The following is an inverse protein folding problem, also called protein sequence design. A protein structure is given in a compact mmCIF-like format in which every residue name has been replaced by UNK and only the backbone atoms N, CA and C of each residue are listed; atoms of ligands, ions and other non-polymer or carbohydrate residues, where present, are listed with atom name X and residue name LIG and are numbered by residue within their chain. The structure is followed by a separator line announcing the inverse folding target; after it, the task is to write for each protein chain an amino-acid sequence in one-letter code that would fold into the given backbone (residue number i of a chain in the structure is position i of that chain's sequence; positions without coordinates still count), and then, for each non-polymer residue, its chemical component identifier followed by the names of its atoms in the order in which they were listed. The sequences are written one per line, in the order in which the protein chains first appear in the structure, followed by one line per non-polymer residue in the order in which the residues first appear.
data_IF_833197063674
#
_entry.id   IF_833197063674
#
_cell.length_a   1.000
_cell.length_b   1.000
_cell.length_c   1.000
_cell.angle_alpha   90.00
_cell.angle_beta   90.00
_cell.angle_gamma   90.00
#
_symmetry.space_group_name_H-M   'P 1'
#
loop_
_entity.id
_entity.type
_entity.pdbx_description
1 polymer ?
#
# COMPACT_ATOMS: atom_id res chain seq x y z
N UNK A 1 -40.21 19.17 22.66
CA UNK A 1 -39.68 20.39 22.77
C UNK A 1 -38.61 20.61 23.02
N UNK A 2 -38.09 21.59 21.39
CA UNK A 2 -36.74 21.68 21.10
C UNK A 2 -35.28 21.70 22.22
N UNK A 3 -34.30 21.69 22.07
CA UNK A 3 -33.20 22.84 21.85
C UNK A 3 -32.31 21.53 21.71
N UNK A 4 -32.01 21.06 20.34
CA UNK A 4 -30.38 22.42 19.69
C UNK A 4 -29.32 22.74 20.10
N UNK A 5 -28.08 21.75 19.99
CA UNK A 5 -27.21 22.07 20.58
C UNK A 5 -25.90 21.98 19.72
N UNK A 6 -25.91 22.96 18.72
CA UNK A 6 -24.74 23.34 17.95
C UNK A 6 -23.20 23.06 18.63
N UNK A 7 -22.21 22.50 18.05
CA UNK A 7 -21.01 22.46 18.84
C UNK A 7 -19.37 22.42 18.03
N UNK A 8 -19.29 23.65 17.15
CA UNK A 8 -18.24 24.35 16.66
C UNK A 8 -17.37 23.49 15.77
N UNK A 9 -16.86 23.44 14.91
CA UNK A 9 -15.36 23.46 14.18
C UNK A 9 -14.54 23.97 14.60
N UNK A 10 -13.36 23.38 15.33
CA UNK A 10 -12.25 24.11 15.74
C UNK A 10 -11.14 23.79 14.76
N UNK A 11 -10.89 25.00 14.04
CA UNK A 11 -9.56 25.17 13.23
C UNK A 11 -8.41 25.44 13.95
N UNK A 12 -7.76 24.58 15.01
CA UNK A 12 -6.58 24.71 15.01
C UNK A 12 -5.26 25.32 14.20
N UNK A 13 -5.38 26.80 13.45
CA UNK A 13 -3.93 27.33 13.50
C UNK A 13 -2.66 27.38 14.55
N UNK A 14 -1.79 26.81 14.24
CA UNK A 14 -0.71 26.78 15.02
C UNK A 14 0.69 26.90 14.28
N UNK A 15 1.37 27.46 13.26
CA UNK A 15 2.44 28.24 13.84
C UNK A 15 3.53 27.54 13.30
N UNK A 16 4.19 28.18 12.14
CA UNK A 16 5.39 27.81 11.73
C UNK A 16 7.08 28.10 12.74
N UNK A 17 7.70 26.99 13.17
CA UNK A 17 8.90 26.88 13.21
C UNK A 17 9.84 26.38 12.05
N UNK A 18 10.85 27.41 11.83
CA UNK A 18 11.80 27.61 10.73
C UNK A 18 12.94 26.65 11.58
N UNK A 19 13.72 25.59 10.89
CA UNK A 19 14.94 25.13 11.36
C UNK A 19 15.59 24.53 10.38
N UNK A 20 16.36 25.24 10.04
CA UNK A 20 17.30 24.90 8.38
C UNK A 20 18.61 23.82 9.01
N UNK A 21 18.10 22.37 8.60
CA UNK A 21 19.13 21.43 8.59
C UNK A 21 18.60 20.44 6.82
N UNK A 22 19.89 20.38 6.04
CA UNK A 22 19.38 19.50 5.29
C UNK A 22 19.34 18.31 5.76
N UNK A 23 18.23 17.63 6.17
CA UNK A 23 17.67 16.35 6.59
C UNK A 23 17.34 15.84 5.41
N UNK A 24 18.33 14.68 5.27
CA UNK A 24 17.68 13.40 4.58
C UNK A 24 16.40 13.39 3.90
N UNK A 25 15.58 13.41 2.76
CA UNK A 25 14.43 13.94 2.66
C UNK A 25 13.91 12.00 3.56
N UNK A 26 13.21 12.47 4.36
CA UNK A 26 12.69 12.04 5.26
C UNK A 26 11.11 11.33 3.93
N UNK A 27 11.10 10.76 3.40
CA UNK A 27 10.41 9.94 2.33
C UNK A 27 9.48 8.91 3.58
N UNK A 28 8.34 9.62 4.29
CA UNK A 28 7.31 8.39 4.78
C UNK A 28 7.52 7.19 3.58
N UNK A 29 7.97 6.34 4.15
CA UNK A 29 7.54 5.11 3.22
C UNK A 29 5.72 4.97 2.54
N UNK A 30 6.22 5.39 1.13
CA UNK A 30 5.00 5.23 0.66
C UNK A 30 4.57 4.08 0.56
N UNK A 31 2.96 3.33 1.30
CA UNK A 31 2.65 2.73 1.40
C UNK A 31 1.87 1.86 -0.11
N UNK A 32 2.41 0.61 -0.35
CA UNK A 32 1.95 0.45 -1.43
C UNK A 32 0.40 0.44 -1.45
N UNK A 33 -0.23 0.86 -2.78
CA UNK A 33 -1.77 1.52 -2.88
C UNK A 33 -2.32 -0.15 -3.42
N UNK A 34 -3.70 0.07 -3.93
CA UNK A 34 -4.77 -0.65 -4.87
C UNK A 34 -4.48 -0.31 -5.97
N UNK A 35 -3.70 -0.78 -6.94
CA UNK A 35 -3.82 -0.95 -8.37
C UNK A 35 -2.21 -0.83 -8.69
N UNK A 36 -1.31 -1.15 -7.70
CA UNK A 36 0.36 -1.40 -8.00
C UNK A 36 0.56 -2.76 -8.06
N UNK A 37 1.21 -2.56 -9.18
CA UNK A 37 2.45 -3.85 -9.94
C UNK A 37 3.86 -3.97 -8.44
N UNK A 38 3.41 -5.09 -8.08
CA UNK A 38 4.36 -5.98 -7.21
C UNK A 38 5.38 -7.28 -7.27
N UNK A 39 6.53 -7.29 -6.66
CA UNK A 39 7.04 -8.59 -6.98
C UNK A 39 6.95 -9.40 -5.25
N UNK A 40 6.42 -10.32 -5.59
CA UNK A 40 6.10 -10.99 -4.08
C UNK A 40 7.93 -11.72 -3.57
N UNK A 41 8.18 -11.80 -2.48
CA UNK A 41 9.01 -12.57 -2.50
C UNK A 41 8.29 -13.36 -1.76
N UNK A 42 9.03 -14.74 -2.18
CA UNK A 42 8.96 -16.35 -2.16
C UNK A 42 9.98 -17.10 -1.39
N UNK A 43 9.78 -16.97 -0.20
CA UNK A 43 11.42 -18.03 -0.38
C UNK A 43 10.85 -19.39 -0.70
N UNK A 44 9.91 -20.07 -0.92
CA UNK A 44 9.80 -21.22 -1.10
C UNK A 44 10.32 -21.55 -2.85
N UNK A 45 10.26 -20.33 -3.79
CA UNK A 45 11.10 -19.81 -5.01
C UNK A 45 12.24 -19.33 -4.41
N UNK A 46 12.96 -19.61 -6.81
CA UNK A 46 13.65 -19.02 -6.49
C UNK A 46 13.47 -17.73 -6.68
N UNK A 47 14.69 -16.69 -6.74
CA UNK A 47 14.73 -15.12 -6.97
C UNK A 47 14.17 -14.84 -8.28
N UNK A 48 14.62 -15.76 -8.81
CA UNK A 48 13.97 -15.68 -10.34
C UNK A 48 12.52 -15.66 -10.50
N UNK A 49 12.26 -16.67 -10.33
CA UNK A 49 10.72 -17.14 -9.82
C UNK A 49 9.50 -16.33 -9.34
N UNK A 50 10.12 -15.59 -8.65
CA UNK A 50 9.07 -14.51 -7.52
C UNK A 50 7.62 -14.25 -8.68
N UNK A 51 6.75 -14.62 -8.21
CA UNK A 51 5.63 -14.64 -8.45
C UNK A 51 5.34 -12.64 -8.69
N UNK A 52 5.16 -12.12 -9.98
CA UNK A 52 3.77 -10.92 -9.77
C UNK A 52 2.96 -10.72 -9.38
N UNK A 53 2.60 -9.97 -8.44
CA UNK A 53 1.02 -9.13 -8.27
C UNK A 53 0.61 -8.22 -8.31
N UNK A 54 -0.28 -8.29 -8.28
CA UNK A 54 -1.79 -6.72 -8.88
C UNK A 54 -1.73 -6.78 -7.09
N UNK A 55 -1.91 -5.63 -6.65
CA UNK A 55 -2.60 -4.99 -5.24
C UNK A 55 -4.18 -4.58 -5.89
N UNK A 56 -4.79 -5.69 -4.93
CA UNK A 56 -6.22 -5.43 -5.16
C UNK A 56 -7.08 -5.24 -3.84
N UNK A 57 -6.65 -5.63 -2.57
CA UNK A 57 -6.90 -4.92 -1.66
C UNK A 57 -5.69 -4.07 -0.46
N UNK A 58 -6.05 -3.41 0.31
CA UNK A 58 -5.46 -2.96 1.59
C UNK A 58 -5.82 -3.41 2.80
N UNK A 59 -5.14 -3.82 3.77
CA UNK A 59 -6.08 -3.89 5.00
C UNK A 59 -5.17 -2.89 6.35
N UNK A 60 -5.51 -1.76 6.06
CA UNK A 60 -5.15 -1.29 7.48
C UNK A 60 -5.26 -2.13 8.77
N UNK A 61 -3.82 -1.39 9.92
CA UNK A 61 -4.00 -2.00 11.27
C UNK A 61 -4.79 -1.15 11.74
N UNK A 62 -5.06 -1.24 13.34
CA UNK A 62 -5.66 -0.04 14.07
C UNK A 62 -4.98 1.26 14.50
N UNK A 63 -3.68 0.97 14.24
CA UNK A 63 -2.43 1.89 14.22
C UNK A 63 -2.63 3.09 13.06
N UNK A 64 -3.14 2.62 11.95
CA UNK A 64 -3.23 2.92 10.47
C UNK A 64 -2.47 3.34 9.43
N UNK A 65 -1.48 2.03 9.71
CA UNK A 65 -0.37 1.30 9.37
C UNK A 65 -0.93 0.69 8.26
N UNK A 66 -0.68 0.01 7.06
CA UNK A 66 -0.90 -0.82 6.08
C UNK A 66 0.28 -2.04 6.36
N UNK A 67 -0.43 -3.27 7.28
CA UNK A 67 0.86 -4.16 6.92
C UNK A 67 1.11 -5.16 6.42
N UNK A 68 -0.89 -5.43 6.16
CA UNK A 68 -1.27 -6.73 5.31
C UNK A 68 -1.84 -6.29 3.81
N UNK A 69 -1.35 -7.07 2.56
CA UNK A 69 -1.93 -6.40 1.08
C UNK A 69 -2.63 -8.03 0.62
N UNK A 70 -3.83 -7.62 -0.23
CA UNK A 70 -4.14 -8.74 -1.13
C UNK A 70 -3.54 -8.63 -1.74
N UNK A 71 -2.87 -9.27 -2.98
CA UNK A 71 -2.33 -9.91 -3.88
C UNK A 71 -3.22 -10.74 -5.11
N UNK A 72 -3.35 -10.57 -6.44
CA UNK A 72 -3.88 -10.93 -7.58
C UNK A 72 -2.03 -11.18 -8.07
N UNK A 73 -2.11 -12.80 -7.80
CA UNK A 73 -0.77 -13.28 -8.95
C UNK A 73 -0.93 -14.18 -10.14
N UNK A 74 -1.04 -14.25 -11.25
CA UNK A 74 -0.92 -15.10 -12.13
C UNK A 74 0.31 -15.86 -12.55
N UNK A 75 0.01 -17.34 -12.42
CA UNK A 75 0.56 -18.45 -12.87
C UNK A 75 0.35 -18.84 -14.13
N UNK A 76 1.46 -18.71 -15.01
CA UNK A 76 1.66 -19.78 -16.40
C UNK A 76 1.58 -20.59 -16.40
N UNK A 77 0.68 -21.57 -16.92
CA UNK A 77 0.56 -22.79 -16.34
C UNK A 77 1.16 -23.81 -18.27
N UNK A 78 0.23 -23.11 -18.73
CA UNK A 78 0.73 -23.20 -20.31
C UNK A 78 0.41 -21.69 -21.11
N UNK A 79 1.10 -22.17 -22.41
CA UNK A 79 0.54 -20.84 -23.29
C UNK A 79 -0.67 -20.49 -23.42
N UNK A 80 -1.37 -21.46 -22.96
CA UNK A 80 -3.34 -21.10 -22.87
C UNK A 80 -4.00 -20.99 -21.66
N UNK A 81 -3.01 -21.72 -21.14
CA UNK A 81 -3.80 -21.19 -19.33
C UNK A 81 -2.96 -21.32 -18.27
N UNK A 82 -3.93 -19.46 -17.56
CA UNK A 82 -3.37 -19.37 -16.60
C UNK A 82 -4.52 -19.28 -15.37
N UNK A 83 -3.71 -19.28 -14.24
CA UNK A 83 -4.10 -19.58 -12.70
C UNK A 83 -4.23 -18.22 -12.66
N UNK A 84 -4.94 -18.06 -11.62
CA UNK A 84 -5.32 -16.51 -10.78
C UNK A 84 -4.98 -17.24 -9.64
N UNK A 85 -4.46 -16.35 -8.78
CA UNK A 85 -4.04 -16.61 -7.18
C UNK A 85 -4.05 -15.70 -6.32
N UNK A 86 -4.79 -15.85 -5.13
CA UNK A 86 -5.01 -14.58 -4.19
C UNK A 86 -4.32 -15.43 -3.11
N UNK A 87 -3.42 -13.95 -2.38
CA UNK A 87 -2.22 -14.04 -1.46
C UNK A 87 -2.31 -12.68 -0.11
N UNK A 88 -2.57 -13.15 1.19
CA UNK A 88 -2.30 -12.06 1.86
C UNK A 88 -0.89 -12.22 2.12
N UNK A 89 -0.47 -11.00 1.97
CA UNK A 89 1.28 -10.70 2.33
C UNK A 89 1.64 -9.41 3.34
N UNK A 90 2.95 -9.97 3.84
CA UNK A 90 2.56 -8.18 4.43
C UNK A 90 3.51 -7.38 3.58
N UNK A 91 3.60 -6.52 4.32
CA UNK A 91 4.49 -5.43 3.33
C UNK A 91 6.36 -5.40 3.01
N UNK A 92 6.65 -6.30 4.39
CA UNK A 92 7.76 -6.76 4.49
C UNK A 92 8.34 -7.70 3.18
N UNK A 93 7.14 -8.35 2.41
CA UNK A 93 7.59 -9.23 1.49
C UNK A 93 7.30 -8.59 0.04
N UNK A 94 6.83 -7.69 0.00
CA UNK A 94 6.57 -7.11 -1.55
C UNK A 94 7.75 -6.07 -1.73
N UNK A 95 7.63 -5.79 -3.06
CA UNK A 95 8.16 -4.79 -3.84
C UNK A 95 7.58 -4.59 -4.63
N UNK A 96 7.65 -3.01 -4.67
CA UNK A 96 6.60 -2.36 -5.58
C UNK A 96 7.62 -1.84 -7.16
N UNK A 97 7.21 -2.64 -8.25
CA UNK A 97 7.59 -2.55 -9.69
C UNK A 97 7.01 -1.00 -10.48
N UNK A 98 5.99 -0.92 -10.45
CA UNK A 98 5.10 0.04 -11.19
C UNK A 98 4.17 0.62 -10.41
N UNK A 99 4.34 1.54 -9.77
CA UNK A 99 3.11 2.80 -9.19
C UNK A 99 1.38 2.93 -10.23
N UNK A 100 0.83 2.66 -9.42
CA UNK A 100 -0.64 2.99 -10.01
C UNK A 100 -0.76 4.35 -10.55
N UNK A 101 -1.12 4.76 -11.60
CA UNK A 101 -1.65 6.15 -11.93
C UNK A 101 -2.60 6.70 -11.39
N UNK A 102 -2.32 8.04 -10.80
CA UNK A 102 -3.25 8.66 -9.78
C UNK A 102 -4.61 8.97 -11.00
N UNK A 103 -4.37 8.56 -11.88
CA UNK A 103 -5.90 9.20 -13.03
C UNK A 103 -6.46 8.65 -13.82
N UNK A 104 -6.42 7.50 -12.79
CA UNK A 104 -7.36 5.86 -13.87
C UNK A 104 -7.78 5.47 -13.23
#
# INVERSE_FOLDING_TARGET
MKKTSTKKTSTKKTTTKKTTTKKKVASSPTNVAVGDVVVLRDEAVCRSDWPLGLVTEVRPSDDGLVRTYKLKTVKVTSKTSHSTFYYWRPISKLTVLVKADPDT
#
